data_IF_546034794887
#
_entry.id   IF_546034794887
#
_cell.length_a   1.000
_cell.length_b   1.000
_cell.length_c   1.000
_cell.angle_alpha   90.00
_cell.angle_beta   90.00
_cell.angle_gamma   90.00
#
_symmetry.space_group_name_H-M   'P 1'
#
loop_
_entity.id
_entity.type
_entity.pdbx_description
1 polymer ?
#
# COMPACT_ATOMS: atom_id res chain seq x y z
N UNK A 1 -20.79 8.91 3.88
CA UNK A 1 -20.08 7.98 4.05
C UNK A 1 -20.72 6.92 5.07
N UNK A 2 -20.64 6.05 5.02
CA UNK A 2 -20.48 4.82 6.65
C UNK A 2 -19.17 4.05 6.55
N UNK A 3 -19.06 4.62 8.19
CA UNK A 3 -17.36 3.94 8.32
C UNK A 3 -17.53 2.81 9.52
N UNK A 4 -16.90 1.84 9.62
CA UNK A 4 -17.32 0.84 10.77
C UNK A 4 -15.14 0.67 11.38
N UNK A 5 -15.42 0.16 12.58
CA UNK A 5 -13.87 -0.24 13.29
C UNK A 5 -13.38 -1.28 12.38
N UNK A 6 -12.01 -1.00 12.10
CA UNK A 6 -11.12 -1.47 11.27
C UNK A 6 -10.80 -2.97 12.59
N UNK A 7 -11.37 -3.84 12.47
CA UNK A 7 -10.72 -4.69 13.97
C UNK A 7 -10.64 -4.49 14.89
N UNK A 8 -9.39 -4.28 15.78
CA UNK A 8 -9.04 -4.35 16.97
C UNK A 8 -8.15 -2.94 16.47
N UNK A 9 -7.87 -2.30 15.93
CA UNK A 9 -7.11 -0.90 15.89
C UNK A 9 -7.60 0.01 16.45
N UNK A 10 -8.44 0.23 16.55
CA UNK A 10 -9.56 1.35 17.17
C UNK A 10 -9.61 2.62 16.00
N UNK A 11 -9.49 2.39 14.77
CA UNK A 11 -9.25 3.09 13.39
C UNK A 11 -10.87 3.15 13.28
N UNK A 12 -11.55 3.94 12.36
CA UNK A 12 -12.80 3.91 11.66
C UNK A 12 -12.35 4.11 9.79
N UNK A 13 -12.79 3.11 9.52
CA UNK A 13 -12.51 3.10 8.18
C UNK A 13 -13.80 3.38 7.16
N UNK A 14 -13.81 3.84 5.72
CA UNK A 14 -15.16 4.06 4.84
C UNK A 14 -15.05 2.15 4.51
N UNK A 15 -16.78 1.96 4.55
CA UNK A 15 -17.15 0.70 4.17
C UNK A 15 -16.65 -0.09 2.83
N UNK A 16 -16.40 1.35 2.32
CA UNK A 16 -16.08 1.45 0.57
C UNK A 16 -14.41 1.76 0.48
N UNK A 17 -13.68 0.93 -0.22
CA UNK A 17 -12.47 1.56 0.21
C UNK A 17 -12.20 1.71 -1.47
N UNK A 18 -11.03 2.55 -1.75
CA UNK A 18 -10.30 2.93 -2.78
C UNK A 18 -9.59 1.89 -3.41
N UNK A 19 -9.50 1.02 -4.50
CA UNK A 19 -8.31 0.56 -4.89
C UNK A 19 -7.75 0.97 -5.85
N UNK A 20 -5.92 1.28 -5.83
CA UNK A 20 -5.44 1.68 -6.93
C UNK A 20 -4.40 0.70 -8.12
N UNK A 21 -5.19 -0.26 -8.08
CA UNK A 21 -4.82 -1.70 -8.65
C UNK A 21 -5.26 -1.06 -10.27
N UNK A 22 -6.39 -0.39 -10.66
CA UNK A 22 -7.05 -0.37 -12.18
C UNK A 22 -6.92 1.39 -12.32
N UNK A 23 -6.58 2.32 -11.83
CA UNK A 23 -6.72 3.71 -12.17
C UNK A 23 -6.85 3.82 -13.30
N UNK A 24 -7.22 4.72 -13.73
CA UNK A 24 -7.31 5.29 -15.41
C UNK A 24 -6.08 4.99 -15.75
N UNK A 25 -5.99 4.70 -17.52
CA UNK A 25 -4.38 4.46 -18.00
C UNK A 25 -4.41 5.87 -19.40
N UNK A 26 -3.32 6.25 -19.66
CA UNK A 26 -3.09 6.23 -21.40
C UNK A 26 -2.25 5.32 -21.88
N UNK A 27 -2.73 4.67 -22.86
CA UNK A 27 -2.00 3.86 -23.66
C UNK A 27 -1.33 2.29 -22.98
N UNK A 28 -0.79 2.39 -22.25
CA UNK A 28 -0.10 0.93 -21.33
C UNK A 28 -0.37 0.97 -20.43
N UNK A 29 -0.87 -0.24 -19.16
CA UNK A 29 -1.00 -0.22 -18.09
C UNK A 29 0.29 0.66 -17.30
N UNK A 30 1.37 0.67 -17.56
CA UNK A 30 2.66 1.42 -17.06
C UNK A 30 2.02 3.07 -16.97
N UNK A 31 0.96 3.20 -17.94
CA UNK A 31 1.49 4.95 -17.46
C UNK A 31 -0.46 5.28 -17.31
N UNK A 32 -0.51 5.50 -15.95
CA UNK A 32 -1.63 6.07 -15.40
C UNK A 32 -1.67 7.41 -16.15
N UNK A 33 -3.39 7.63 -16.19
CA UNK A 33 -3.70 8.75 -16.48
C UNK A 33 -3.58 10.02 -15.73
N UNK A 34 -2.80 10.58 -15.04
CA UNK A 34 -2.78 11.51 -13.70
C UNK A 34 -4.04 12.66 -13.73
N UNK A 35 -4.00 13.21 -14.31
CA UNK A 35 -5.79 13.92 -14.62
C UNK A 35 -6.34 13.46 -13.95
N UNK A 36 -6.95 12.45 -14.79
CA UNK A 36 -8.16 11.66 -14.55
C UNK A 36 -8.31 11.09 -13.20
N UNK A 37 -6.71 10.13 -13.17
CA UNK A 37 -7.11 9.31 -11.44
C UNK A 37 -6.87 10.09 -10.47
N UNK A 38 -6.65 11.50 -10.29
CA UNK A 38 -6.54 12.82 -9.77
C UNK A 38 -8.21 13.20 -9.09
N UNK A 39 -8.77 13.23 -10.54
CA UNK A 39 -10.23 13.70 -10.37
C UNK A 39 -11.22 12.45 -9.55
N UNK A 40 -10.80 11.35 -9.91
CA UNK A 40 -11.33 9.75 -9.39
C UNK A 40 -10.80 10.10 -7.72
N UNK A 41 -9.99 10.21 -7.29
CA UNK A 41 -9.38 9.96 -5.99
C UNK A 41 -10.64 11.16 -5.28
N UNK A 42 -9.57 12.57 -5.82
CA UNK A 42 -10.74 13.67 -5.44
C UNK A 42 -12.48 13.69 -4.81
N UNK A 43 -13.06 13.00 -6.33
CA UNK A 43 -14.37 12.67 -6.10
C UNK A 43 -14.77 11.61 -4.60
N UNK A 44 -13.93 10.41 -4.86
CA UNK A 44 -13.49 9.62 -3.96
C UNK A 44 -13.57 10.12 -2.06
N UNK A 45 -12.60 10.76 -2.20
CA UNK A 45 -12.54 12.12 -0.94
C UNK A 45 -13.31 12.49 -0.34
N UNK A 46 -14.11 13.37 -1.44
CA UNK A 46 -14.67 14.35 -1.44
C UNK A 46 -16.22 13.20 -0.92
N UNK A 47 -16.25 12.30 -1.11
CA UNK A 47 -17.68 11.69 -1.09
C UNK A 47 -17.36 10.63 0.39
N UNK A 48 -16.35 10.63 1.36
CA UNK A 48 -15.59 10.79 2.26
C UNK A 48 -15.36 8.83 2.59
N UNK A 49 -14.59 8.36 1.46
CA UNK A 49 -13.79 7.01 1.01
C UNK A 49 -12.34 7.86 1.97
N UNK A 50 -11.88 6.95 2.89
CA UNK A 50 -10.76 7.11 3.53
C UNK A 50 -9.59 6.06 3.41
N UNK A 51 -9.87 4.85 2.73
CA UNK A 51 -8.94 4.03 2.70
C UNK A 51 -8.51 3.85 1.61
N UNK A 52 -7.09 4.40 0.94
CA UNK A 52 -6.66 3.68 -0.11
C UNK A 52 -5.64 2.34 -0.28
N UNK A 53 -5.94 1.72 -1.53
CA UNK A 53 -5.58 0.43 -1.06
C UNK A 53 -4.70 0.42 -2.51
N UNK A 54 -3.04 0.47 -2.36
CA UNK A 54 -2.20 0.18 -2.95
C UNK A 54 -1.19 -0.91 -3.19
N UNK A 55 -0.39 -1.51 -4.15
CA UNK A 55 0.56 -2.80 -3.63
C UNK A 55 1.72 -2.25 -4.77
N UNK A 56 3.30 -2.61 -4.31
CA UNK A 56 4.58 -2.48 -5.02
C UNK A 56 4.12 -2.57 -6.58
N UNK A 57 3.77 -3.78 -7.24
CA UNK A 57 3.60 -3.95 -8.55
C UNK A 57 2.40 -3.17 -9.34
N UNK A 58 1.40 -2.32 -8.85
CA UNK A 58 0.66 -2.12 -9.20
C UNK A 58 0.68 -1.05 -10.67
N UNK A 59 0.29 -0.92 -11.68
CA UNK A 59 0.59 -0.49 -12.63
C UNK A 59 1.97 -0.44 -12.95
N UNK A 60 2.78 -1.55 -12.77
CA UNK A 60 3.83 -2.14 -13.63
C UNK A 60 4.38 -3.00 -14.33
N UNK A 61 4.95 -3.25 -15.43
CA UNK A 61 5.32 -3.80 -16.34
C UNK A 61 5.12 -5.73 -16.00
N UNK A 62 5.23 -5.77 -14.95
CA UNK A 62 5.31 -6.99 -14.72
C UNK A 62 5.18 -7.19 -12.81
N UNK A 63 5.19 -8.19 -12.16
CA UNK A 63 5.73 -8.28 -10.85
C UNK A 63 6.59 -8.13 -9.72
N UNK A 64 8.32 -8.04 -11.00
CA UNK A 64 9.19 -8.02 -10.50
C UNK A 64 9.96 -6.73 -10.04
N UNK A 65 9.30 -5.43 -10.45
CA UNK A 65 9.44 -3.82 -9.99
C UNK A 65 8.74 -3.48 -9.41
N UNK A 66 9.05 -2.03 -9.22
CA UNK A 66 7.57 -1.39 -8.45
C UNK A 66 6.79 -0.90 -9.78
N UNK A 67 5.25 -0.40 -9.42
CA UNK A 67 4.93 0.16 -10.81
C UNK A 67 4.34 1.39 -10.21
N UNK A 68 3.95 1.91 -11.07
CA UNK A 68 3.56 3.54 -11.01
C UNK A 68 2.49 4.09 -10.23
N UNK A 69 1.83 3.18 -9.34
CA UNK A 69 0.84 3.26 -8.48
C UNK A 69 1.27 4.12 -7.53
N UNK A 70 2.05 3.60 -6.61
CA UNK A 70 2.58 3.88 -5.33
C UNK A 70 3.35 5.68 -5.94
N UNK A 71 4.13 5.89 -6.99
CA UNK A 71 4.48 7.31 -7.05
C UNK A 71 3.25 7.66 -7.48
N UNK A 72 2.62 7.72 -7.97
CA UNK A 72 1.37 8.72 -8.45
C UNK A 72 0.51 9.07 -6.94
N UNK A 73 0.27 8.12 -6.20
CA UNK A 73 0.05 8.63 -4.81
C UNK A 73 0.86 9.01 -4.05
N UNK A 74 2.26 8.80 -3.81
CA UNK A 74 3.14 10.04 -3.67
C UNK A 74 3.06 11.22 -3.87
N UNK A 75 3.28 11.41 -5.65
CA UNK A 75 2.87 12.80 -6.34
C UNK A 75 1.45 13.32 -5.56
N UNK A 76 0.55 12.88 -6.04
CA UNK A 76 -1.14 13.17 -5.60
C UNK A 76 -0.89 13.73 -3.91
N UNK A 77 -0.53 13.28 -2.98
CA UNK A 77 -0.51 13.76 -1.91
C UNK A 77 0.57 14.62 -1.72
N UNK A 78 1.55 15.13 -2.27
CA UNK A 78 2.57 15.96 -2.22
C UNK A 78 2.49 17.18 -2.64
N UNK A 79 1.12 16.92 -4.11
CA UNK A 79 0.51 18.37 -4.38
C UNK A 79 -0.17 18.80 -3.39
N UNK A 80 -0.91 18.22 -2.36
CA UNK A 80 -2.24 18.78 -1.71
C UNK A 80 -2.13 18.07 -0.14
N UNK A 81 -2.63 18.81 0.77
CA UNK A 81 -2.57 18.58 2.13
C UNK A 81 -3.48 17.54 2.61
N UNK A 82 -4.43 16.76 1.84
CA UNK A 82 -5.18 15.59 2.04
C UNK A 82 -4.46 13.92 3.12
N UNK A 83 -3.20 14.31 2.84
CA UNK A 83 -2.60 12.71 3.15
C UNK A 83 -3.29 12.52 4.65
N UNK A 84 -3.13 13.40 5.51
CA UNK A 84 -3.90 12.76 6.71
C UNK A 84 -5.15 12.74 6.97
N UNK A 85 -6.16 12.54 5.62
CA UNK A 85 -7.82 12.73 5.48
C UNK A 85 -7.62 10.85 5.63
N UNK A 86 -6.79 10.29 4.75
CA UNK A 86 -6.76 8.95 4.96
C UNK A 86 -5.50 8.12 5.09
N UNK A 87 -6.59 6.75 5.23
CA UNK A 87 -4.98 5.55 5.97
C UNK A 87 -4.94 4.95 4.41
N UNK A 88 -3.72 5.05 4.35
CA UNK A 88 -2.99 4.61 3.21
C UNK A 88 -2.44 3.10 3.25
N UNK A 89 -3.03 2.28 2.73
CA UNK A 89 -2.37 0.58 2.38
C UNK A 89 -1.49 0.45 1.28
N UNK A 90 -0.23 -0.17 1.38
CA UNK A 90 0.34 -1.04 0.55
C UNK A 90 0.95 -2.36 0.89
N UNK A 91 1.35 -3.13 -0.09
CA UNK A 91 1.72 -4.45 -0.18
C UNK A 91 3.27 -4.51 -0.02
N UNK A 92 3.96 -5.61 0.53
CA UNK A 92 5.34 -5.74 0.49
C UNK A 92 5.31 -6.96 -1.03
N UNK A 93 6.04 -7.16 -1.72
CA UNK A 93 5.93 -7.84 -2.70
C UNK A 93 6.88 -8.99 -1.94
N UNK A 94 6.01 -10.28 -1.21
CA UNK A 94 6.49 -11.44 -0.57
C UNK A 94 6.74 -12.47 -1.72
N UNK A 95 6.77 -12.17 -2.85
CA UNK A 95 7.69 -13.27 -4.00
C UNK A 95 9.28 -12.64 -4.24
N UNK A 96 9.75 -11.51 -3.77
CA UNK A 96 10.94 -10.96 -4.08
C UNK A 96 11.37 -10.89 -3.28
N UNK A 97 11.64 -11.62 -1.80
CA UNK A 97 11.83 -11.28 -1.03
C UNK A 97 12.53 -12.41 -0.72
N UNK A 98 14.06 -12.28 -0.85
CA UNK A 98 15.44 -13.79 -0.77
C UNK A 98 16.36 -13.92 0.54
N UNK A 99 16.27 -12.24 1.16
CA UNK A 99 17.00 -12.41 2.23
C UNK A 99 16.23 -11.50 3.50
N UNK A 100 16.68 -11.66 4.99
CA UNK A 100 16.28 -10.81 5.70
C UNK A 100 16.29 -8.76 5.70
N UNK A 101 17.82 -8.68 4.80
CA UNK A 101 17.55 -6.82 4.53
C UNK A 101 16.36 -6.89 3.62
N UNK A 102 15.66 -7.58 2.65
CA UNK A 102 14.88 -7.56 1.39
C UNK A 102 13.37 -6.73 2.24
N UNK A 103 13.64 -7.14 3.59
CA UNK A 103 12.15 -6.39 4.05
C UNK A 103 12.30 -5.39 4.23
N UNK A 104 13.27 -4.36 4.75
CA UNK A 104 13.78 -3.63 5.06
C UNK A 104 13.54 -2.34 3.75
N UNK A 105 14.57 -3.34 2.92
CA UNK A 105 15.30 -2.20 1.26
C UNK A 105 13.68 -2.39 0.67
N UNK A 106 12.92 -3.35 0.50
CA UNK A 106 11.11 -2.76 0.21
C UNK A 106 10.34 -1.86 0.82
N UNK A 107 10.07 -2.01 2.08
CA UNK A 107 9.66 -0.94 2.78
C UNK A 107 10.28 0.49 2.52
N UNK A 108 11.19 0.74 2.93
CA UNK A 108 12.02 2.25 2.90
C UNK A 108 11.88 2.48 1.14
N UNK A 109 12.09 1.68 0.39
CA UNK A 109 11.58 1.64 -1.26
C UNK A 109 10.00 2.43 -1.37
N UNK A 110 9.16 1.53 -0.60
CA UNK A 110 7.77 2.16 -0.55
C UNK A 110 7.61 3.14 -0.09
N UNK A 111 8.47 3.77 1.02
CA UNK A 111 7.76 5.12 1.79
C UNK A 111 8.60 6.00 0.95
N UNK A 112 9.72 5.84 0.43
CA UNK A 112 9.94 6.86 -0.25
C UNK A 112 9.43 7.02 -1.70
N UNK A 113 8.75 5.75 -2.41
CA UNK A 113 7.97 5.61 -3.63
C UNK A 113 6.69 6.30 -3.39
N UNK A 114 5.91 6.05 -1.90
CA UNK A 114 4.78 7.04 -2.04
C UNK A 114 5.19 8.21 -0.96
N UNK A 115 6.28 9.04 -0.75
CA UNK A 115 6.41 10.39 -0.72
C UNK A 115 6.11 10.10 0.86
N UNK A 116 5.86 9.32 1.74
CA UNK A 116 5.80 9.61 3.10
C UNK A 116 6.52 8.59 4.50
N UNK A 117 6.58 9.16 5.72
CA UNK A 117 7.35 9.03 6.60
C UNK A 117 6.87 7.14 7.56
N UNK A 118 5.19 6.99 6.92
CA UNK A 118 4.36 5.93 7.54
C UNK A 118 3.38 5.61 6.40
N UNK A 119 3.56 4.16 6.54
CA UNK A 119 2.31 3.59 6.02
C UNK A 119 1.30 3.33 6.66
N UNK A 120 0.07 3.39 6.72
CA UNK A 120 -1.15 3.30 7.55
C UNK A 120 -1.57 1.58 8.31
N UNK A 121 -1.18 0.96 6.78
CA UNK A 121 -1.81 -0.20 6.41
C UNK A 121 -0.66 -1.08 5.69
N UNK A 122 0.36 -2.13 5.96
CA UNK A 122 1.63 -2.40 5.38
C UNK A 122 0.91 -4.17 5.33
N UNK A 123 0.37 -4.51 4.46
CA UNK A 123 0.03 -5.96 4.18
C UNK A 123 1.29 -6.97 3.42
N UNK A 124 1.34 -8.10 3.56
CA UNK A 124 1.95 -9.45 2.95
C UNK A 124 1.21 -9.83 1.94
N UNK A 125 1.86 -9.56 0.87
CA UNK A 125 1.02 -9.64 -0.75
C UNK A 125 1.02 -10.56 -1.14
N UNK A 126 -0.24 -11.57 -1.40
CA UNK A 126 -0.29 -12.46 -1.83
C UNK A 126 -0.23 -13.77 -0.93
N UNK A 127 0.14 -13.59 0.07
CA UNK A 127 0.46 -14.63 1.17
C UNK A 127 -0.13 -15.86 0.79
N UNK A 128 0.49 -17.08 0.59
CA UNK A 128 0.23 -18.63 0.21
C UNK A 128 0.79 -19.29 2.20
N UNK A 129 0.42 -20.55 1.62
CA UNK A 129 0.90 -21.01 3.44
C UNK A 129 2.31 -21.46 3.02
N UNK A 130 2.82 -21.91 1.95
CA UNK A 130 3.98 -22.40 1.57
C UNK A 130 4.97 -21.20 1.73
N UNK A 131 4.98 -19.96 1.39
CA UNK A 131 5.02 -18.49 1.83
C UNK A 131 5.32 -18.21 3.01
N UNK A 132 4.82 -18.73 3.81
CA UNK A 132 4.42 -17.90 5.48
C UNK A 132 5.55 -18.54 5.78
N UNK A 133 6.13 -19.84 5.93
CA UNK A 133 7.63 -20.41 6.44
C UNK A 133 8.59 -19.84 6.15
N UNK A 134 8.57 -19.34 4.87
CA UNK A 134 10.00 -18.82 4.07
C UNK A 134 10.02 -17.57 4.54
N UNK A 135 8.91 -16.49 4.78
CA UNK A 135 8.98 -15.39 5.51
C UNK A 135 9.16 -15.40 6.96
N UNK A 136 8.72 -16.39 7.90
CA UNK A 136 9.13 -16.59 8.75
C UNK A 136 10.86 -17.03 9.12
N UNK A 137 11.32 -17.80 8.09
CA UNK A 137 12.89 -18.35 8.33
C UNK A 137 13.42 -16.90 7.71
N UNK A 138 12.84 -16.10 7.25
CA UNK A 138 13.56 -14.52 6.78
C UNK A 138 13.20 -13.14 8.09
N UNK A 139 12.78 -13.90 8.78
CA UNK A 139 11.96 -13.41 9.92
C UNK A 139 11.47 -12.00 10.23
N UNK A 140 10.01 -12.31 9.54
CA UNK A 140 9.67 -11.14 9.03
C UNK A 140 8.57 -10.91 10.46
N UNK A 141 7.92 -11.62 11.27
CA UNK A 141 7.65 -10.71 12.39
C UNK A 141 8.53 -9.94 13.17
N UNK A 142 9.54 -10.14 13.41
CA UNK A 142 10.54 -9.09 14.20
C UNK A 142 10.81 -8.31 13.56
N UNK A 143 10.96 -8.52 11.42
CA UNK A 143 10.50 -7.10 11.19
C UNK A 143 9.42 -6.17 11.10
N UNK A 144 8.40 -6.63 11.56
CA UNK A 144 7.15 -5.73 11.33
C UNK A 144 6.76 -5.68 12.55
N UNK A 145 7.43 -6.17 13.53
CA UNK A 145 7.21 -5.28 15.08
C UNK A 145 8.75 -4.69 15.01
N UNK A 146 9.79 -4.46 14.75
CA UNK A 146 10.77 -3.14 14.40
C UNK A 146 10.23 -2.44 13.58
N UNK A 147 9.66 -2.60 12.59
CA UNK A 147 8.82 -1.53 11.46
C UNK A 147 7.76 -0.77 12.52
N UNK A 148 6.75 -1.47 13.07
CA UNK A 148 5.85 -0.48 14.00
C UNK A 148 6.43 0.12 14.97
N UNK A 149 7.65 -0.35 15.44
CA UNK A 149 7.90 0.35 16.43
C UNK A 149 8.44 1.56 16.23
N UNK A 150 9.94 1.23 15.05
CA UNK A 150 10.09 3.25 14.43
C UNK A 150 8.80 3.84 13.83
N UNK A 151 7.99 3.25 13.62
CA UNK A 151 6.90 4.63 13.21
C UNK A 151 6.65 4.39 11.72
N UNK A 152 7.96 3.65 11.10
CA UNK A 152 7.32 3.16 9.46
C UNK A 152 6.25 2.86 9.24
N UNK A 153 5.37 1.66 10.06
CA UNK A 153 4.20 1.68 9.73
C UNK A 153 3.09 1.18 10.61
N UNK A 154 2.16 1.86 10.71
CA UNK A 154 1.05 1.78 11.86
C UNK A 154 0.36 0.31 12.00
N UNK A 155 -0.11 -0.52 10.85
CA UNK A 155 -0.30 -1.68 11.33
C UNK A 155 -0.32 -2.72 10.16
N UNK A 156 -0.03 -3.98 10.28
CA UNK A 156 0.05 -5.09 9.48
C UNK A 156 -1.24 -5.90 9.00
N UNK A 157 -0.77 -6.97 8.25
CA UNK A 157 -1.94 -7.98 8.08
C UNK A 157 -1.09 -8.46 6.87
N UNK A 158 -2.21 -9.10 6.36
CA UNK A 158 -1.91 -9.91 4.51
C UNK A 158 -2.92 -9.89 3.74
N UNK A 159 -2.78 -10.11 2.54
CA UNK A 159 -3.56 -10.17 1.35
C UNK A 159 -3.38 -11.43 1.29
N UNK A 160 -4.51 -12.28 0.56
CA UNK A 160 -4.61 -13.54 -0.08
C UNK A 160 -5.36 -14.08 -1.26
N UNK A 161 -5.39 -14.94 -2.17
CA UNK A 161 -6.40 -15.44 -2.31
C UNK A 161 -6.92 -16.92 -2.66
N UNK A 162 -6.13 -17.66 -1.62
CA UNK A 162 -6.56 -18.84 -1.08
C UNK A 162 -8.22 -18.57 -0.20
#
# INVERSE_FOLDING_TARGET
>A
MLYRGMGKTGEKVSILGFGCMRLPIKGSYDQIDVERSSELLDHALNQGINYLDTAYPYHGRGTSQGGASELFLGEYFAGNSRRDEVYLATKSPTWLLEEEGDLDRFLDEQLKRLQTDCIDFYLLHSLKERQWFDLEDLGVLEFLDRAISDGRIKYTGFSTHD
#
